data_IF_979599459847
#
_entry.id   IF_979599459847
#
_cell.length_a   1.000
_cell.length_b   1.000
_cell.length_c   1.000
_cell.angle_alpha   90.00
_cell.angle_beta   90.00
_cell.angle_gamma   90.00
#
_symmetry.space_group_name_H-M   'P 1'
#
loop_
_entity.id
_entity.type
_entity.pdbx_description
1 polymer ?
#
# COMPACT_ATOMS: atom_id res chain seq x y z
N UNK A 1 2.03 -10.66 18.05
CA UNK A 1 2.33 -10.87 16.83
C UNK A 1 2.02 -9.31 15.84
N UNK A 2 1.18 -8.27 16.00
CA UNK A 2 1.24 -7.17 15.40
C UNK A 2 2.38 -6.27 16.08
N UNK A 3 2.52 -6.16 17.31
CA UNK A 3 4.17 -5.54 17.65
C UNK A 3 5.32 -6.09 17.35
N UNK A 4 5.30 -7.38 17.27
CA UNK A 4 6.26 -7.18 16.35
C UNK A 4 6.93 -7.16 14.83
N UNK A 5 5.48 -6.95 14.67
CA UNK A 5 5.56 -6.12 12.82
C UNK A 5 5.92 -5.01 12.36
N UNK A 6 5.80 -4.06 14.11
CA UNK A 6 6.50 -2.58 13.90
C UNK A 6 7.84 -2.60 13.62
N UNK A 7 8.35 -3.82 13.96
CA UNK A 7 9.87 -3.53 13.24
C UNK A 7 10.15 -3.97 11.45
N UNK A 8 10.80 -2.82 11.08
CA UNK A 8 10.58 -3.19 9.70
C UNK A 8 11.25 -4.55 9.13
N UNK A 9 12.20 -5.37 9.77
CA UNK A 9 12.87 -6.64 9.65
C UNK A 9 11.99 -7.23 9.49
N UNK A 10 10.96 -7.26 10.11
CA UNK A 10 9.85 -8.54 10.24
C UNK A 10 8.72 -8.08 9.44
N UNK A 11 8.81 -6.82 8.71
CA UNK A 11 7.53 -6.26 8.02
C UNK A 11 8.37 -7.15 6.47
N UNK A 12 9.49 -6.93 6.14
CA UNK A 12 10.33 -7.46 4.73
C UNK A 12 9.72 -9.05 4.75
N UNK A 13 9.41 -9.69 5.79
CA UNK A 13 9.18 -10.66 5.91
C UNK A 13 7.72 -11.73 5.73
N UNK A 14 6.83 -10.37 5.45
CA UNK A 14 5.25 -10.26 5.02
C UNK A 14 5.31 -9.91 3.22
N UNK A 15 6.73 -9.37 3.05
CA UNK A 15 6.72 -9.61 1.63
C UNK A 15 7.21 -10.81 0.86
N UNK A 16 7.99 -11.35 1.72
CA UNK A 16 8.81 -12.29 1.13
C UNK A 16 7.90 -13.44 1.14
N UNK A 17 7.03 -14.15 2.38
CA UNK A 17 6.19 -15.46 2.51
C UNK A 17 4.98 -14.74 1.50
N UNK A 18 4.38 -13.58 1.34
CA UNK A 18 3.26 -13.31 0.38
C UNK A 18 3.47 -13.85 -1.14
N UNK A 19 5.10 -13.50 -1.55
CA UNK A 19 4.88 -13.75 -2.86
C UNK A 19 5.05 -15.29 -2.88
N UNK A 20 6.15 -16.17 -2.10
CA UNK A 20 5.79 -17.48 -1.96
C UNK A 20 4.46 -18.40 -1.86
N UNK A 21 3.39 -17.70 -1.00
CA UNK A 21 2.39 -17.98 -1.41
C UNK A 21 1.04 -17.93 -2.04
N UNK A 22 1.73 -16.64 -3.44
CA UNK A 22 0.82 -17.06 -4.32
C UNK A 22 1.73 -17.25 -5.62
N UNK A 23 2.98 -17.47 -5.68
CA UNK A 23 3.62 -18.02 -6.58
C UNK A 23 3.39 -20.19 -6.52
N UNK A 24 3.12 -20.46 -5.09
CA UNK A 24 2.60 -21.64 -5.19
C UNK A 24 1.46 -21.70 -5.24
N UNK A 25 0.32 -21.06 -4.96
CA UNK A 25 -0.95 -21.09 -4.96
C UNK A 25 -1.08 -20.72 -6.58
N UNK A 26 -0.92 -20.07 -7.29
CA UNK A 26 -0.79 -20.02 -8.54
C UNK A 26 -0.72 -20.95 -9.33
N UNK A 27 0.43 -21.75 -9.27
CA UNK A 27 1.11 -23.02 -9.80
C UNK A 27 0.10 -24.41 -8.96
N UNK A 28 -0.39 -24.38 -8.14
CA UNK A 28 -0.85 -25.55 -7.68
C UNK A 28 -2.34 -25.57 -8.56
N UNK A 29 -2.62 -24.20 -8.92
CA UNK A 29 -4.15 -24.24 -9.26
C UNK A 29 -4.33 -24.35 -10.77
N UNK A 30 -3.31 -24.91 -11.56
CA UNK A 30 -2.77 -25.28 -12.71
C UNK A 30 -3.17 -26.69 -13.02
N UNK A 31 -4.62 -27.24 -13.08
CA UNK A 31 -4.78 -28.47 -13.49
C UNK A 31 -4.22 -29.59 -14.66
N UNK A 32 -4.06 -28.74 -15.79
CA UNK A 32 -3.26 -29.53 -17.40
C UNK A 32 -1.68 -29.80 -16.99
N UNK A 33 -0.88 -29.48 -15.41
CA UNK A 33 0.42 -30.02 -15.43
C UNK A 33 0.51 -31.20 -14.77
N UNK A 34 0.28 -32.29 -15.32
CA UNK A 34 0.92 -33.19 -14.80
C UNK A 34 2.42 -33.10 -13.36
N UNK A 35 2.95 -32.07 -13.76
CA UNK A 35 4.37 -31.49 -12.94
C UNK A 35 3.82 -30.32 -12.14
N UNK A 36 4.09 -30.47 -10.92
CA UNK A 36 3.83 -29.07 -10.04
C UNK A 36 5.43 -27.86 -11.04
N UNK A 37 4.82 -27.30 -12.39
CA UNK A 37 5.15 -26.48 -12.74
C UNK A 37 5.67 -24.82 -12.13
N UNK A 38 6.93 -24.38 -11.71
CA UNK A 38 7.19 -23.48 -11.33
C UNK A 38 6.71 -22.09 -12.25
N UNK A 39 5.71 -21.66 -12.00
CA UNK A 39 5.33 -20.46 -12.91
C UNK A 39 5.96 -18.96 -12.36
N UNK A 40 6.11 -18.14 -13.24
CA UNK A 40 6.84 -17.05 -13.09
C UNK A 40 5.45 -15.91 -13.41
N UNK A 41 5.06 -15.55 -12.10
CA UNK A 41 3.87 -14.76 -11.73
C UNK A 41 4.69 -13.26 -12.17
N UNK A 42 3.48 -12.34 -12.72
CA UNK A 42 3.38 -10.97 -11.76
C UNK A 42 2.26 -10.55 -10.93
N UNK A 43 3.50 -9.72 -10.22
CA UNK A 43 2.89 -9.37 -8.74
C UNK A 43 3.13 -8.09 -8.11
N UNK A 44 2.23 -7.41 -7.87
CA UNK A 44 2.86 -5.67 -6.82
C UNK A 44 2.25 -6.33 -5.48
N UNK A 45 3.15 -5.95 -4.56
CA UNK A 45 2.66 -5.75 -3.19
C UNK A 45 2.55 -4.24 -2.80
N UNK A 46 1.99 -4.49 -1.55
CA UNK A 46 1.65 -3.13 -1.14
C UNK A 46 1.34 -3.73 0.41
N UNK A 47 2.40 -2.70 1.32
CA UNK A 47 2.13 -3.34 2.59
C UNK A 47 1.39 -2.09 3.06
N UNK A 48 0.38 -2.63 4.40
CA UNK A 48 -0.71 -1.42 4.70
C UNK A 48 -0.32 -1.51 6.23
N UNK A 49 0.06 -0.77 6.99
CA UNK A 49 0.37 -1.48 8.34
C UNK A 49 -1.52 -0.63 9.61
N UNK A 50 -2.52 -0.25 9.20
CA UNK A 50 -3.56 -0.01 9.72
C UNK A 50 -4.94 -0.68 9.23
N UNK A 51 -6.06 -0.69 10.13
CA UNK A 51 -7.16 -1.22 9.98
C UNK A 51 -7.95 -0.10 9.28
N UNK A 52 -9.41 -0.24 9.36
CA UNK A 52 -10.19 0.87 8.94
C UNK A 52 -10.79 1.99 10.00
N UNK A 53 -9.78 0.98 11.01
CA UNK A 53 -10.61 1.90 12.96
C UNK A 53 -8.80 2.50 13.44
N UNK A 54 -7.94 2.84 12.40
CA UNK A 54 -6.37 3.08 11.98
C UNK A 54 -5.88 2.00 13.28
N UNK A 55 -6.48 1.01 14.14
CA UNK A 55 -5.95 0.52 14.80
C UNK A 55 -4.52 -0.28 13.72
N UNK A 56 -2.90 -0.04 14.30
CA UNK A 56 -2.13 -1.17 14.26
C UNK A 56 -2.66 -2.77 14.02
N UNK A 57 -2.31 -2.87 12.32
CA UNK A 57 -2.79 -4.14 11.85
C UNK A 57 -2.31 -4.46 10.34
N UNK A 58 -0.74 -4.60 10.41
CA UNK A 58 -0.15 -4.87 9.55
C UNK A 58 -0.99 -5.96 8.49
N UNK A 59 -0.85 -5.94 6.96
CA UNK A 59 -0.76 -6.62 6.12
C UNK A 59 -0.47 -6.24 4.95
N UNK A 60 -0.80 -7.28 3.61
CA UNK A 60 -0.18 -6.99 2.26
C UNK A 60 -1.24 -7.36 1.84
N UNK A 61 -1.39 -6.15 0.39
CA UNK A 61 -2.19 -6.10 -0.32
C UNK A 61 -1.26 -6.86 -1.61
N UNK A 62 -1.46 -7.56 -2.61
CA UNK A 62 -1.07 -8.43 -3.28
C UNK A 62 -2.39 -7.99 -4.71
N UNK A 63 -1.37 -8.09 -5.95
CA UNK A 63 -2.05 -7.85 -6.92
C UNK A 63 -1.13 -9.06 -7.72
N UNK A 64 -1.69 -10.09 -8.22
CA UNK A 64 -1.28 -11.07 -8.85
C UNK A 64 -2.04 -11.14 -10.05
N UNK A 65 -1.40 -11.74 -11.50
CA UNK A 65 -1.68 -12.38 -12.55
C UNK A 65 -2.57 -13.68 -11.92
N UNK A 66 -3.57 -13.80 -12.70
CA UNK A 66 -4.15 -15.20 -13.06
C UNK A 66 -3.34 -16.33 -14.03
N UNK A 67 -2.24 -16.63 -13.79
CA UNK A 67 -1.14 -17.32 -14.38
C UNK A 67 0.15 -17.07 -14.42
N UNK A 68 0.96 -17.73 -15.27
CA UNK A 68 2.71 -17.14 -14.89
C UNK A 68 3.35 -17.94 -15.93
N UNK A 69 4.38 -17.43 -16.74
CA UNK A 69 5.43 -18.23 -17.38
C UNK A 69 6.10 -19.36 -16.90
N UNK A 70 6.27 -20.70 -17.63
CA UNK A 70 7.01 -21.72 -17.14
C UNK A 70 8.62 -21.38 -17.33
N UNK A 71 9.12 -22.71 -17.27
CA UNK A 71 10.49 -22.25 -18.16
C UNK A 71 10.61 -22.14 -19.42
N UNK A 72 9.81 -22.31 -20.13
CA UNK A 72 10.13 -22.29 -21.39
C UNK A 72 9.08 -20.64 -22.27
N UNK A 73 8.64 -19.94 -21.22
CA UNK A 73 8.35 -18.67 -20.92
C UNK A 73 6.69 -18.70 -22.15
N UNK A 74 6.55 -19.98 -21.83
CA UNK A 74 5.02 -19.89 -22.28
C UNK A 74 4.35 -19.38 -21.32
N UNK A 75 3.06 -18.70 -21.77
CA UNK A 75 1.96 -18.02 -20.65
C UNK A 75 0.99 -19.82 -19.86
N UNK A 76 1.01 -19.61 -18.72
CA UNK A 76 0.14 -20.74 -18.60
C UNK A 76 -0.91 -19.77 -17.78
N UNK A 77 -2.15 -19.87 -18.30
CA UNK A 77 -3.14 -19.42 -17.21
C UNK A 77 -3.97 -20.00 -16.47
N UNK A 78 -4.18 -19.46 -14.96
CA UNK A 78 -4.51 -19.95 -13.63
C UNK A 78 -6.42 -19.85 -13.71
N UNK A 79 -7.53 -20.12 -14.18
CA UNK A 79 -8.74 -19.87 -14.00
C UNK A 79 -9.82 -20.31 -12.92
N UNK A 80 -8.75 -20.38 -11.51
CA UNK A 80 -9.27 -20.26 -10.35
C UNK A 80 -8.05 -20.68 -9.22
N UNK A 81 -8.00 -19.88 -7.86
CA UNK A 81 -7.68 -19.51 -6.96
C UNK A 81 -8.13 -19.74 -5.58
N UNK A 82 -7.77 -20.90 -4.79
CA UNK A 82 -8.15 -21.37 -3.74
C UNK A 82 -8.00 -20.70 -2.39
N UNK A 83 -8.59 -19.54 -2.18
CA UNK A 83 -7.69 -18.57 -1.51
C UNK A 83 -7.88 -19.25 -0.24
N UNK A 84 -9.35 -19.48 0.80
CA UNK A 84 -9.38 -20.02 1.96
C UNK A 84 -8.36 -21.26 1.77
N UNK A 85 -8.16 -22.17 1.06
CA UNK A 85 -7.55 -23.45 1.40
C UNK A 85 -5.88 -22.86 1.97
N UNK A 86 -5.58 -21.86 1.27
CA UNK A 86 -4.13 -21.27 1.55
C UNK A 86 -4.02 -20.81 2.59
N UNK A 87 -4.83 -20.45 3.14
CA UNK A 87 -4.63 -19.85 5.38
C UNK A 87 -3.71 -20.76 5.71
N UNK A 88 -3.60 -21.75 6.35
CA UNK A 88 -2.83 -22.28 6.59
C UNK A 88 -1.38 -22.16 6.37
N UNK A 89 -1.39 -22.59 4.65
CA UNK A 89 -0.11 -22.26 4.34
C UNK A 89 0.76 -21.46 4.03
N UNK A 90 -0.25 -20.38 4.14
CA UNK A 90 0.06 -18.78 4.04
C UNK A 90 0.70 -18.76 6.07
N UNK A 91 -0.39 -19.30 6.80
CA UNK A 91 0.13 -18.92 8.45
C UNK A 91 1.88 -19.75 8.68
N UNK A 92 1.97 -20.83 7.71
CA UNK A 92 3.33 -21.38 8.18
C UNK A 92 4.52 -21.18 7.53
N UNK A 93 4.17 -20.23 6.21
CA UNK A 93 5.22 -19.68 5.76
C UNK A 93 5.68 -18.80 6.32
N UNK A 94 4.81 -17.76 6.77
CA UNK A 94 5.15 -16.52 7.42
C UNK A 94 5.50 -16.78 8.78
N UNK A 95 5.40 -17.58 9.70
CA UNK A 95 5.57 -18.04 11.20
C UNK A 95 6.89 -18.73 11.02
N UNK A 96 7.26 -19.42 9.78
CA UNK A 96 8.56 -20.14 9.58
C UNK A 96 9.47 -19.20 9.56
N UNK A 97 9.28 -18.43 8.23
CA UNK A 97 10.16 -17.06 7.87
C UNK A 97 10.06 -16.18 9.50
N UNK A 98 9.24 -15.92 9.95
CA UNK A 98 9.55 -15.51 11.12
C UNK A 98 10.53 -15.75 12.02
N UNK A 99 10.36 -17.12 12.53
CA UNK A 99 11.26 -17.70 13.16
C UNK A 99 12.89 -17.97 13.29
N UNK A 100 12.95 -17.51 11.43
CA UNK A 100 14.22 -17.55 11.22
C UNK A 100 15.40 -16.30 11.07
N UNK A 101 14.31 -15.26 11.59
CA UNK A 101 14.68 -14.17 11.28
C UNK A 101 14.59 -13.20 13.11
N UNK A 102 14.11 -14.10 13.83
CA UNK A 102 13.71 -13.78 15.25
C UNK A 102 15.32 -14.47 16.17
N UNK A 103 15.75 -14.38 17.25
CA UNK A 103 16.68 -14.97 18.06
C UNK A 103 16.45 -16.48 18.17
N UNK A 104 17.55 -17.68 18.09
CA UNK A 104 17.32 -18.75 18.04
C UNK A 104 17.27 -19.11 20.17
N UNK A 105 15.75 -18.94 20.55
CA UNK A 105 15.86 -19.13 22.26
C UNK A 105 14.71 -19.63 22.12
N UNK A 106 14.38 -20.56 23.08
CA UNK A 106 13.32 -21.43 23.97
C UNK A 106 12.18 -20.14 23.67
N UNK A 107 11.73 -19.30 24.06
CA UNK A 107 10.65 -18.09 23.94
C UNK A 107 10.37 -17.86 22.74
N UNK A 108 11.12 -18.35 21.54
CA UNK A 108 11.15 -18.09 20.05
C UNK A 108 10.28 -18.64 19.81
N UNK A 109 10.85 -20.17 20.58
CA UNK A 109 10.05 -21.37 19.94
C UNK A 109 8.29 -20.91 20.50
N UNK A 110 8.43 -21.09 21.68
CA UNK A 110 6.95 -20.91 22.44
C UNK A 110 5.83 -20.28 21.55
N UNK A 111 6.50 -18.78 21.81
CA UNK A 111 5.84 -17.96 20.87
C UNK A 111 5.71 -17.90 19.36
N UNK A 112 6.06 -18.67 18.66
CA UNK A 112 5.95 -19.40 17.52
C UNK A 112 4.36 -20.19 17.67
N UNK A 113 4.74 -21.21 18.26
CA UNK A 113 4.02 -22.06 18.64
C UNK A 113 2.60 -21.56 19.14
N UNK A 114 2.82 -20.58 20.29
CA UNK A 114 1.47 -20.18 20.63
C UNK A 114 0.21 -19.50 18.94
N UNK A 115 1.62 -18.93 18.38
CA UNK A 115 0.67 -18.19 17.40
C UNK A 115 0.31 -19.19 16.13
N UNK A 116 0.44 -20.73 16.01
CA UNK A 116 -0.25 -21.84 15.48
C UNK A 116 -1.02 -21.78 16.61
N UNK A 117 -1.62 -22.17 17.63
CA UNK A 117 -2.20 -22.67 18.34
C UNK A 117 -3.61 -21.84 18.50
N UNK A 118 -3.04 -20.45 18.63
CA UNK A 118 -4.16 -19.63 18.56
C UNK A 118 -4.97 -19.34 17.58
N UNK A 119 -4.47 -19.65 16.23
CA UNK A 119 -4.92 -19.18 14.97
C UNK A 119 -5.23 -20.63 14.44
N UNK A 120 -5.97 -21.80 14.30
CA UNK A 120 -6.24 -23.03 14.08
C UNK A 120 -6.52 -23.15 12.77
N UNK A 121 -7.28 -22.20 12.09
CA UNK A 121 -7.85 -21.80 10.59
C UNK A 121 -6.95 -21.12 10.01
N UNK A 122 -5.87 -20.70 10.43
CA UNK A 122 -4.67 -20.14 9.62
C UNK A 122 -5.21 -18.33 9.79
N UNK A 123 -4.37 -17.72 9.07
CA UNK A 123 -4.25 -16.33 8.64
C UNK A 123 -4.75 -16.02 7.20
N UNK A 124 -5.91 -14.76 7.46
CA UNK A 124 -6.74 -14.77 6.87
C UNK A 124 -5.89 -14.48 5.43
N UNK A 125 -6.41 -15.03 4.23
CA UNK A 125 -6.10 -14.31 2.49
C UNK A 125 -7.96 -14.38 2.36
N UNK A 126 -7.54 -12.65 2.22
CA UNK A 126 -8.94 -12.44 1.38
C UNK A 126 -8.76 -12.57 0.03
N UNK A 127 -9.08 -13.01 -1.20
CA UNK A 127 -9.42 -13.19 -2.67
C UNK A 127 -10.83 -12.31 -3.06
N UNK A 128 -10.41 -10.44 -3.69
CA UNK A 128 -11.47 -10.70 -4.00
C UNK A 128 -11.41 -9.73 -5.51
N UNK A 129 -12.21 -9.96 -6.41
CA UNK A 129 -12.49 -9.09 -7.55
C UNK A 129 -11.62 -9.58 -8.51
N UNK A 130 -11.98 -10.06 -9.96
CA UNK A 130 -11.53 -10.23 -11.09
C UNK A 130 -11.45 -8.67 -12.21
N UNK A 131 -10.38 -8.28 -12.26
CA UNK A 131 -10.34 -6.85 -13.51
C UNK A 131 -10.06 -7.95 -14.73
N UNK A 132 -11.40 -7.27 -15.22
CA UNK A 132 -11.21 -7.74 -16.65
C UNK A 132 -10.76 -7.08 -17.69
N UNK A 133 -10.42 -7.67 -18.71
CA UNK A 133 -9.52 -7.04 -20.23
C UNK A 133 -10.42 -5.72 -20.61
N UNK A 134 -9.51 -4.16 -20.23
CA UNK A 134 -10.13 -3.02 -20.84
C UNK A 134 -10.35 -2.21 -19.30
N UNK A 135 -10.62 -3.02 -18.02
CA UNK A 135 -10.45 -2.57 -16.62
C UNK A 135 -9.19 -1.91 -15.95
N UNK A 136 -8.37 -1.42 -17.09
CA UNK A 136 -6.88 -1.31 -17.15
C UNK A 136 -7.14 -0.12 -15.59
N UNK A 137 -7.88 0.94 -15.80
CA UNK A 137 -8.21 2.46 -15.28
C UNK A 137 -8.76 2.21 -13.86
N UNK A 138 -9.45 1.03 -13.77
CA UNK A 138 -10.15 0.70 -12.45
C UNK A 138 -9.41 0.15 -11.61
N UNK A 139 -8.10 -1.05 -12.11
CA UNK A 139 -6.94 -1.67 -11.66
C UNK A 139 -5.86 -0.35 -11.48
N UNK A 140 -5.82 0.82 -12.28
CA UNK A 140 -4.98 1.70 -11.23
C UNK A 140 -5.45 2.39 -10.40
N UNK A 141 -6.50 2.53 -10.70
CA UNK A 141 -7.01 3.29 -9.04
C UNK A 141 -7.14 2.92 -8.16
N UNK A 142 -7.35 1.04 -8.57
CA UNK A 142 -7.19 0.60 -7.16
C UNK A 142 -5.77 1.00 -6.31
N UNK A 143 -5.03 0.77 -7.11
CA UNK A 143 -3.37 0.52 -6.55
C UNK A 143 -3.12 2.06 -6.07
N UNK A 144 -3.73 2.99 -7.35
CA UNK A 144 -4.06 4.16 -6.40
C UNK A 144 -4.34 4.60 -4.80
N UNK A 145 -5.41 4.10 -4.70
CA UNK A 145 -5.87 3.76 -3.38
C UNK A 145 -5.09 3.21 -2.69
N UNK A 146 -4.67 2.49 -3.08
CA UNK A 146 -3.51 1.33 -1.50
C UNK A 146 -2.43 1.86 -1.49
N UNK A 147 -1.40 2.50 -2.47
CA UNK A 147 -0.39 3.51 -2.53
C UNK A 147 -0.21 4.68 -1.73
N UNK A 148 -0.80 5.11 -1.93
CA UNK A 148 -1.47 6.33 -1.16
C UNK A 148 -2.34 6.73 -0.23
N UNK A 149 -3.08 5.51 -0.12
CA UNK A 149 -3.91 5.70 1.64
C UNK A 149 -3.58 6.29 2.38
N UNK A 150 -4.00 7.70 2.78
CA UNK A 150 -3.81 7.68 4.18
C UNK A 150 -4.49 6.82 5.30
N UNK A 151 -3.94 6.43 6.39
CA UNK A 151 -4.73 5.58 7.15
C UNK A 151 -6.09 6.10 7.86
N UNK A 152 -6.34 6.89 7.70
CA UNK A 152 -7.45 7.19 7.46
C UNK A 152 -8.07 8.47 6.17
N UNK A 153 -9.07 8.06 5.42
CA UNK A 153 -9.60 8.96 4.67
C UNK A 153 -10.27 10.48 5.33
N UNK A 154 -10.36 11.58 4.73
CA UNK A 154 -10.37 13.18 5.39
C UNK A 154 -12.17 12.68 4.94
N UNK A 155 -12.24 12.32 4.30
CA UNK A 155 -14.25 12.06 4.71
C UNK A 155 -14.82 11.67 5.52
N UNK A 156 -13.76 11.05 6.61
CA UNK A 156 -14.30 10.16 7.76
C UNK A 156 -14.01 10.56 8.89
N UNK A 157 -13.51 11.99 8.75
CA UNK A 157 -13.40 12.87 9.69
C UNK A 157 -14.54 13.72 10.14
N UNK A 158 -15.69 13.93 10.61
CA UNK A 158 -16.44 14.75 10.68
C UNK A 158 -17.00 15.68 11.85
N UNK A 159 -16.13 15.67 12.69
CA UNK A 159 -15.91 16.66 13.25
C UNK A 159 -13.98 16.98 14.05
N UNK A 160 -14.11 18.49 14.60
CA UNK A 160 -13.26 18.32 15.65
C UNK A 160 -13.20 19.95 16.09
N UNK A 161 -13.06 20.04 17.72
CA UNK A 161 -13.78 21.41 18.49
C UNK A 161 -12.37 21.45 18.96
N UNK A 162 -11.00 21.24 18.05
CA UNK A 162 -9.73 21.89 18.62
C UNK A 162 -8.71 21.19 20.04
N UNK A 163 -9.71 20.17 20.77
CA UNK A 163 -9.52 18.70 21.28
C UNK A 163 -9.10 17.90 20.97
N UNK A 164 -10.64 17.44 20.80
CA UNK A 164 -11.18 15.90 20.10
C UNK A 164 -11.41 16.18 18.75
N UNK A 165 -11.48 14.30 17.52
CA UNK A 165 -10.93 14.60 16.76
C UNK A 165 -12.41 13.26 17.26
N UNK A 166 -13.43 13.55 15.98
CA UNK A 166 -14.80 12.25 15.81
C UNK A 166 -14.23 12.36 14.09
N UNK A 167 -14.31 10.66 14.25
CA UNK A 167 -14.18 10.30 12.67
C UNK A 167 -15.14 8.92 12.51
N UNK A 168 -15.51 8.53 11.46
CA UNK A 168 -16.35 7.10 11.22
C UNK A 168 -15.27 6.18 10.57
N UNK A 169 -15.43 4.97 11.16
CA UNK A 169 -15.44 3.77 9.77
C UNK A 169 -16.21 2.75 10.17
N UNK A 170 -16.01 2.40 8.79
CA UNK A 170 -16.80 0.46 8.34
C UNK A 170 -15.94 -0.38 9.24
N UNK A 171 -16.71 -0.86 10.14
CA UNK A 171 -16.44 -2.31 11.33
C UNK A 171 -16.35 -3.36 10.21
N UNK A 172 -15.15 -3.93 10.59
CA UNK A 172 -15.02 -5.31 9.64
C UNK A 172 -15.94 -6.16 9.65
N UNK A 173 -16.18 -6.81 10.97
CA UNK A 173 -16.72 -7.69 11.20
C UNK A 173 -18.09 -7.69 11.27
N UNK A 174 -18.69 -6.69 12.26
CA UNK A 174 -20.25 -6.29 11.84
C UNK A 174 -20.53 -5.71 10.45
N UNK A 175 -20.29 -4.81 9.82
CA UNK A 175 -20.12 -4.46 8.17
C UNK A 175 -20.86 -3.24 9.13
N UNK A 176 -21.14 -2.91 10.04
CA UNK A 176 -21.82 -1.45 10.51
C UNK A 176 -20.87 -0.31 10.34
N UNK A 177 -21.50 0.76 10.35
CA UNK A 177 -20.85 1.84 10.78
C UNK A 177 -20.41 2.43 12.24
N UNK A 178 -18.82 2.78 12.50
CA UNK A 178 -18.62 2.75 13.89
C UNK A 178 -18.17 3.92 14.09
N UNK A 179 -18.64 5.17 14.57
CA UNK A 179 -18.17 6.35 15.34
C UNK A 179 -16.93 6.30 16.23
N UNK A 180 -15.86 7.15 16.28
CA UNK A 180 -15.33 7.17 17.56
C UNK A 180 -14.72 8.87 17.37
N UNK A 181 -14.44 9.02 18.83
CA UNK A 181 -14.18 10.61 19.01
C UNK A 181 -13.18 10.28 19.71
N UNK A 182 -11.18 10.75 19.88
CA UNK A 182 -10.40 10.63 20.47
C UNK A 182 -9.80 12.22 20.45
N UNK A 183 -9.00 12.04 22.21
CA UNK A 183 -7.77 13.35 21.85
C UNK A 183 -6.99 13.34 20.35
N UNK A 184 -7.03 14.97 19.81
CA UNK A 184 -6.31 15.46 18.87
C UNK A 184 -4.79 14.57 19.11
N UNK A 185 -3.72 14.34 20.02
CA UNK A 185 -2.74 14.16 20.04
C UNK A 185 -2.61 12.65 20.04
N UNK A 186 -3.52 11.60 20.57
CA UNK A 186 -3.91 10.24 19.89
C UNK A 186 -3.99 10.19 18.68
N UNK A 187 -5.06 10.93 18.23
CA UNK A 187 -5.38 10.34 16.86
C UNK A 187 -3.99 10.88 16.06
N UNK A 188 -3.26 12.10 16.62
CA UNK A 188 -1.91 12.62 15.52
C UNK A 188 -1.20 11.17 15.49
N UNK A 189 -1.06 10.64 16.96
CA UNK A 189 0.00 9.30 17.64
C UNK A 189 -0.24 8.38 16.77
N UNK A 190 -1.79 7.99 16.23
CA UNK A 190 -2.05 6.84 15.62
C UNK A 190 -1.50 7.00 14.13
N UNK A 191 -2.29 8.14 13.59
CA UNK A 191 -1.71 8.32 11.92
C UNK A 191 0.21 8.55 11.85
N UNK A 192 0.93 9.22 12.91
CA UNK A 192 2.21 8.88 13.04
C UNK A 192 3.06 6.95 12.68
N UNK A 193 2.35 7.09 13.61
CA UNK A 193 2.57 5.20 13.90
C UNK A 193 2.62 4.55 12.46
N UNK A 194 1.91 5.00 11.23
CA UNK A 194 1.90 4.47 10.58
C UNK A 194 2.69 4.97 9.10
N UNK A 195 3.97 5.50 9.50
CA UNK A 195 4.40 6.43 8.52
C UNK A 195 5.74 4.93 8.93
N UNK A 196 6.26 4.60 7.33
CA UNK A 196 7.20 3.82 7.41
C UNK A 196 8.40 4.59 7.83
N UNK A 197 9.51 3.58 8.34
CA UNK A 197 10.92 3.99 8.34
C UNK A 197 11.27 4.65 6.95
N UNK A 198 12.16 5.76 7.05
CA UNK A 198 12.94 6.18 5.93
C UNK A 198 13.62 5.25 5.20
N UNK A 199 12.98 5.77 3.46
CA UNK A 199 13.78 4.76 2.33
C UNK A 199 13.22 2.75 2.55
N UNK A 200 11.85 2.42 3.62
CA UNK A 200 11.12 1.35 3.65
C UNK A 200 10.52 1.71 2.12
N UNK A 201 10.40 0.61 0.98
CA UNK A 201 9.63 0.55 0.35
C UNK A 201 8.14 -0.72 0.42
N UNK A 202 7.45 0.63 0.50
CA UNK A 202 5.80 -0.48 1.01
C UNK A 202 5.26 -0.80 -0.48
N UNK A 203 5.68 -0.54 -1.34
CA UNK A 203 5.59 -0.98 -2.64
C UNK A 203 6.21 -2.29 -3.15
N UNK A 204 6.39 -3.31 -3.91
CA UNK A 204 7.21 -4.07 -4.62
C UNK A 204 7.05 -4.53 -6.01
N UNK A 205 7.55 -4.67 -6.60
CA UNK A 205 7.36 -5.49 -7.60
C UNK A 205 7.73 -6.83 -8.03
N UNK A 206 7.25 -7.87 -8.45
CA UNK A 206 7.47 -8.96 -8.73
C UNK A 206 7.29 -10.03 -9.47
N UNK A 207 7.94 -10.87 -9.94
CA UNK A 207 7.90 -11.39 -11.25
C UNK A 207 8.03 -11.13 -12.46
N UNK A 208 7.18 -11.28 -13.59
CA UNK A 208 6.84 -10.28 -14.65
C UNK A 208 6.44 -8.91 -14.16
N UNK A 209 6.26 -8.36 -13.18
CA UNK A 209 6.03 -6.60 -13.03
C UNK A 209 7.90 -6.53 -12.45
N UNK A 210 8.38 -7.07 -11.90
CA UNK A 210 10.02 -6.71 -11.91
C UNK A 210 10.53 -5.77 -12.74
N UNK A 211 11.63 -4.98 -12.61
CA UNK A 211 12.72 -4.17 -13.58
C UNK A 211 12.98 -5.43 -14.50
N UNK A 212 13.69 -6.40 -13.85
CA UNK A 212 14.12 -7.59 -14.93
C UNK A 212 13.19 -8.73 -15.43
N UNK A 213 11.89 -8.55 -14.99
CA UNK A 213 11.13 -9.16 -15.51
C UNK A 213 10.40 -8.31 -16.75
N UNK A 214 10.75 -6.92 -16.80
CA UNK A 214 9.76 -5.88 -17.93
C UNK A 214 10.38 -6.52 -19.17
N UNK A 215 11.66 -7.11 -19.22
CA UNK A 215 12.24 -7.46 -20.86
C UNK A 215 11.61 -8.79 -21.43
N UNK A 216 10.74 -9.43 -20.97
CA UNK A 216 9.89 -9.98 -21.39
C UNK A 216 8.46 -9.46 -21.51
N UNK A 217 7.89 -8.80 -20.87
CA UNK A 217 6.45 -8.29 -21.12
C UNK A 217 6.06 -7.68 -22.53
N UNK A 218 7.38 -7.69 -23.34
CA UNK A 218 7.31 -6.60 -24.62
C UNK A 218 6.68 -7.42 -25.92
N UNK A 219 6.99 -9.14 -25.60
CA UNK A 219 6.34 -9.71 -26.71
C UNK A 219 5.27 -10.37 -26.63
N UNK A 220 4.37 -10.80 -25.59
CA UNK A 220 3.00 -11.21 -25.21
C UNK A 220 1.84 -10.20 -25.11
N UNK A 221 2.26 -9.36 -24.23
CA UNK A 221 0.87 -8.44 -24.00
C UNK A 221 0.78 -7.40 -24.65
N UNK A 222 1.28 -6.92 -25.85
CA UNK A 222 0.91 -5.72 -26.54
C UNK A 222 -0.17 -6.07 -27.64
N UNK A 223 -1.34 -6.13 -27.37
CA UNK A 223 -2.59 -5.87 -27.99
C UNK A 223 -2.90 -4.87 -28.60
N UNK A 224 -2.19 -3.24 -27.71
CA UNK A 224 -2.41 -2.33 -27.60
C UNK A 224 -1.34 -1.06 -27.32
N UNK A 225 -0.47 -0.47 -28.52
CA UNK A 225 0.59 0.22 -27.97
C UNK A 225 0.01 1.26 -27.03
N UNK A 226 0.84 1.12 -25.75
CA UNK A 226 0.57 1.88 -24.38
C UNK A 226 0.94 3.54 -25.65
N UNK A 227 0.31 4.26 -25.49
CA UNK A 227 0.55 6.09 -25.79
C UNK A 227 0.75 6.57 -24.62
N UNK A 228 2.34 6.40 -24.93
CA UNK A 228 3.06 7.35 -23.62
C UNK A 228 3.00 8.65 -24.35
N UNK A 229 1.88 9.12 -24.06
CA UNK A 229 1.71 10.56 -23.97
C UNK A 229 2.57 11.64 -23.27
N UNK A 230 3.76 11.59 -23.39
CA UNK A 230 5.27 12.28 -22.94
C UNK A 230 4.49 13.85 -22.72
N UNK A 231 4.30 14.11 -21.64
CA UNK A 231 3.72 15.36 -21.39
C UNK A 231 4.72 16.01 -20.59
N UNK A 232 5.39 17.52 -20.40
CA UNK A 232 6.13 18.18 -20.27
C UNK A 232 5.36 18.82 -18.35
N UNK A 233 6.29 18.15 -17.70
CA UNK A 233 6.17 19.47 -16.25
C UNK A 233 5.33 20.61 -16.03
N UNK A 234 5.32 21.16 -17.23
CA UNK A 234 4.41 22.50 -17.14
C UNK A 234 2.75 21.91 -17.11
N UNK A 235 3.01 20.79 -18.17
CA UNK A 235 1.65 20.53 -18.61
C UNK A 235 0.95 19.28 -17.48
N UNK A 236 1.86 18.84 -16.77
CA UNK A 236 1.20 17.86 -15.74
C UNK A 236 0.88 18.59 -14.58
N UNK A 237 1.54 19.65 -14.12
CA UNK A 237 1.08 20.87 -13.19
C UNK A 237 -0.17 21.74 -13.75
N UNK A 238 -0.31 22.10 -14.99
CA UNK A 238 -1.48 22.24 -14.97
C UNK A 238 -2.77 21.85 -15.05
N UNK A 239 -2.51 20.54 -15.47
CA UNK A 239 -3.36 19.73 -15.35
C UNK A 239 -4.03 19.47 -14.06
N UNK A 240 -2.84 19.48 -12.90
CA UNK A 240 -3.25 18.61 -11.41
C UNK A 240 -3.87 19.75 -10.89
N UNK A 241 -3.17 20.93 -11.02
CA UNK A 241 -3.16 21.98 -9.74
C UNK A 241 -4.38 22.99 -10.84
N UNK A 242 -4.70 23.04 -11.76
CA UNK A 242 -4.99 24.40 -12.51
C UNK A 242 -4.64 25.59 -12.51
N UNK A 243 -3.33 25.86 -12.64
CA UNK A 243 -2.45 27.20 -13.07
C UNK A 243 -1.21 26.57 -13.83
N UNK A 244 -1.26 27.57 -14.22
CA UNK A 244 0.18 27.54 -15.10
C UNK A 244 1.62 28.05 -14.15
N UNK A 245 2.28 27.22 -14.38
CA UNK A 245 3.72 27.24 -13.10
C UNK A 245 4.45 28.36 -13.81
N UNK A 246 4.49 28.98 -15.38
CA UNK A 246 5.33 29.73 -15.85
C UNK A 246 4.92 30.87 -15.86
N UNK A 247 3.63 31.23 -15.26
CA UNK A 247 3.30 32.78 -15.32
C UNK A 247 3.05 33.00 -13.46
N UNK A 248 3.35 34.33 -13.77
CA UNK A 248 2.93 35.24 -12.19
C UNK A 248 1.86 35.01 -12.15
N UNK A 249 1.46 35.04 -10.74
CA UNK A 249 0.11 34.94 -10.42
C UNK A 249 -0.34 36.50 -10.30
N UNK A 250 0.63 37.26 -9.57
CA UNK A 250 0.42 39.05 -9.48
C UNK A 250 0.68 39.43 -10.90
N UNK A 251 1.61 39.06 -11.73
CA UNK A 251 1.67 40.12 -13.10
C UNK A 251 1.46 39.53 -14.65
N UNK A 252 1.19 38.30 -14.09
CA UNK A 252 0.71 37.80 -15.16
C UNK A 252 1.73 37.15 -16.09
N UNK A 253 3.17 37.41 -16.02
CA UNK A 253 4.46 37.58 -16.52
C UNK A 253 5.04 36.05 -17.07
N UNK A 254 5.24 35.55 -17.86
CA UNK A 254 5.58 34.50 -18.10
C UNK A 254 7.58 34.40 -17.49
N UNK A 255 7.30 33.29 -17.13
CA UNK A 255 8.79 33.29 -15.56
C UNK A 255 9.25 32.29 -16.59
N UNK A 256 10.60 31.75 -16.44
CA UNK A 256 11.27 30.98 -16.88
C UNK A 256 11.67 29.92 -15.86
N UNK A 257 11.85 28.65 -16.21
CA UNK A 257 12.12 27.61 -15.15
C UNK A 257 14.07 27.62 -15.07
N UNK A 258 14.75 28.07 -13.70
CA UNK A 258 15.76 28.22 -13.75
C UNK A 258 16.41 26.81 -13.27
N UNK A 259 15.62 26.12 -12.50
CA UNK A 259 16.22 24.76 -12.09
C UNK A 259 15.07 24.16 -11.04
N UNK A 260 15.28 22.90 -10.81
CA UNK A 260 14.46 22.06 -9.84
C UNK A 260 15.07 21.85 -8.66
N UNK A 261 14.71 22.26 -7.48
CA UNK A 261 15.03 22.20 -6.01
C UNK A 261 14.44 20.98 -5.31
N UNK A 262 15.43 19.42 -4.87
CA UNK A 262 14.44 18.81 -4.49
C UNK A 262 15.77 18.58 -3.07
N UNK A 263 14.69 18.10 -2.04
CA UNK A 263 15.45 17.62 -0.87
C UNK A 263 17.15 16.82 -1.14
N UNK A 264 18.06 17.48 -0.76
CA UNK A 264 19.07 17.08 -1.06
C UNK A 264 19.98 17.26 -2.30
N UNK A 265 19.59 18.44 -3.17
CA UNK A 265 20.62 19.34 -3.99
C UNK A 265 20.96 20.24 -3.29
N UNK A 266 22.21 20.75 -3.88
CA UNK A 266 22.81 21.67 -3.73
C UNK A 266 22.53 23.40 -3.90
N UNK A 267 21.12 23.39 -4.37
CA UNK A 267 20.03 24.61 -4.88
C UNK A 267 18.72 23.93 -3.77
N UNK A 268 19.05 23.29 -3.15
CA UNK A 268 17.85 22.94 -1.85
C UNK A 268 18.09 24.17 -0.79
N UNK A 269 17.04 25.07 -0.23
CA UNK A 269 17.39 25.59 0.81
C UNK A 269 17.68 25.19 1.89
N UNK A 270 18.94 25.64 2.65
CA UNK A 270 19.44 24.99 3.41
C UNK A 270 19.09 25.50 5.03
N UNK A 271 18.58 26.79 4.84
CA UNK A 271 18.07 27.41 6.18
C UNK A 271 16.38 27.22 5.82
N UNK A 272 15.97 26.24 7.44
CA UNK A 272 14.55 26.71 7.55
C UNK A 272 13.93 27.91 7.05
N UNK A 273 12.98 27.57 6.95
CA UNK A 273 11.68 28.87 6.59
C UNK A 273 11.84 29.44 8.07
N UNK A 274 12.01 30.91 8.56
CA UNK A 274 12.14 31.37 9.77
C UNK A 274 10.53 31.05 10.35
N UNK A 275 10.11 30.70 11.69
CA UNK A 275 8.80 30.09 11.51
C UNK A 275 8.10 31.41 11.53
N UNK A 276 7.09 31.00 10.69
CA UNK A 276 6.30 32.21 10.52
C UNK A 276 5.30 32.03 11.85
N UNK A 277 5.38 33.30 12.44
CA UNK A 277 4.29 33.46 13.94
C UNK A 277 3.06 32.80 13.42
N UNK A 278 2.37 31.93 14.70
CA UNK A 278 1.25 31.50 14.11
C UNK A 278 0.27 32.61 14.60
N UNK A 279 -0.52 32.46 13.13
CA UNK A 279 -1.68 33.76 13.64
C UNK A 279 -2.56 33.76 14.37
N UNK A 280 -2.55 35.29 15.15
CA UNK A 280 -3.12 35.81 16.15
C UNK A 280 -4.22 34.75 16.76
N UNK A 281 -4.44 34.41 17.97
CA UNK A 281 -5.23 32.97 18.23
C UNK A 281 -7.00 33.46 17.82
N UNK A 282 -6.79 32.53 16.52
CA UNK A 282 -8.26 32.58 15.78
C UNK A 282 -8.54 31.37 15.73
N UNK A 283 -10.35 31.50 16.20
CA UNK A 283 -11.69 30.61 16.32
C UNK A 283 -11.38 30.19 14.93
N UNK A 284 -10.75 28.52 14.88
CA UNK A 284 -10.90 28.36 13.23
C UNK A 284 -12.42 27.57 13.30
N UNK A 285 -12.88 28.18 12.30
CA UNK A 285 -13.74 27.16 12.16
C UNK A 285 -14.00 25.34 12.56
N UNK A 286 -14.75 24.79 12.39
CA UNK A 286 -14.19 23.34 12.39
C UNK A 286 -14.41 23.16 10.76
N UNK A 287 -14.86 23.66 9.51
CA UNK A 287 -14.22 24.17 8.39
C UNK A 287 -12.77 24.05 8.33
N UNK A 288 -11.94 25.02 8.92
CA UNK A 288 -10.52 25.05 9.03
C UNK A 288 -9.92 23.83 9.76
N UNK A 289 -10.15 23.56 10.94
CA UNK A 289 -9.86 22.43 11.72
C UNK A 289 -9.08 21.46 10.87
N UNK A 290 -10.77 21.09 10.22
CA UNK A 290 -10.63 19.46 9.34
C UNK A 290 -9.56 20.24 8.12
N UNK A 291 -9.49 21.19 7.62
CA UNK A 291 -8.88 21.71 6.77
C UNK A 291 -7.17 21.27 7.27
N UNK A 292 -6.39 22.35 8.27
CA UNK A 292 -5.41 21.95 9.21
C UNK A 292 -5.21 20.40 8.98
N UNK A 293 -5.68 19.13 9.86
CA UNK A 293 -5.91 17.95 9.93
C UNK A 293 -5.50 17.26 8.64
N UNK A 294 -6.57 17.71 7.31
CA UNK A 294 -5.99 17.28 6.28
C UNK A 294 -5.14 18.02 5.14
N UNK A 295 -4.21 18.56 5.52
CA UNK A 295 -3.08 19.17 4.81
C UNK A 295 -1.81 18.37 5.71
N UNK A 296 -2.03 18.12 7.05
CA UNK A 296 -1.05 16.90 7.88
C UNK A 296 -0.91 15.99 7.54
N UNK A 297 -2.52 15.30 7.06
CA UNK A 297 -2.13 14.43 5.83
C UNK A 297 -1.67 13.99 4.65
N UNK A 298 -1.92 14.93 4.21
CA UNK A 298 -1.02 15.37 2.51
C UNK A 298 0.29 15.24 2.71
N UNK A 299 0.90 16.54 4.03
CA UNK A 299 2.12 16.55 3.83
C UNK A 299 2.58 15.41 4.49
N UNK A 300 2.41 14.66 5.43
CA UNK A 300 3.50 13.39 6.31
C UNK A 300 3.89 12.38 4.70
N UNK A 301 2.69 12.31 4.17
CA UNK A 301 2.28 11.07 3.53
C UNK A 301 2.58 11.04 1.86
N UNK A 302 2.71 12.06 0.97
CA UNK A 302 3.31 12.31 -0.24
C UNK A 302 4.59 13.07 -0.34
N UNK A 303 5.62 12.05 -1.01
CA UNK A 303 7.10 12.28 -1.37
C UNK A 303 6.82 11.87 -3.06
N UNK A 304 6.36 10.67 -3.17
CA UNK A 304 6.38 9.83 -4.20
C UNK A 304 5.34 9.64 -5.35
N UNK A 305 6.54 9.42 -6.79
CA UNK A 305 4.96 9.05 -8.03
C UNK A 305 4.66 7.99 -8.61
N UNK A 306 3.79 7.83 -9.07
CA UNK A 306 2.27 6.63 -9.42
C UNK A 306 3.19 5.65 -9.51
N UNK A 307 2.76 4.09 -9.25
CA UNK A 307 3.19 2.76 -9.46
C UNK A 307 1.59 2.31 -10.39
N UNK A 308 1.84 1.71 -11.52
CA UNK A 308 0.91 0.96 -12.52
C UNK A 308 0.26 -0.64 -12.37
N UNK A 309 -0.98 -0.81 -12.39
CA UNK A 309 -1.34 -2.20 -13.07
C UNK A 309 -1.39 -3.65 -12.23
N UNK A 310 -2.61 -4.09 -11.63
CA UNK A 310 -2.65 -5.19 -11.37
C UNK A 310 -4.22 -6.36 -10.62
N UNK A 311 -4.18 -7.30 -10.11
CA UNK A 311 -5.39 -7.94 -9.72
C UNK A 311 -5.08 -8.65 -8.31
N UNK A 312 -6.31 -8.36 -7.20
CA UNK A 312 -6.54 -8.29 -5.71
C UNK A 312 -6.13 -10.21 -4.98
N UNK A 313 -4.87 -10.16 -3.75
CA UNK A 313 -4.94 -10.92 -2.64
C UNK A 313 -4.72 -10.21 -1.70
N UNK A 314 -5.29 -10.05 -0.86
CA UNK A 314 -5.59 -9.43 0.41
C UNK A 314 -4.83 -10.39 1.52
N UNK A 315 -3.58 -10.39 2.42
CA UNK A 315 -3.18 -11.07 2.77
C UNK A 315 -2.77 -10.39 4.50
N UNK A 316 -4.19 -10.66 5.32
CA UNK A 316 -4.47 -10.31 7.06
C UNK A 316 -3.84 -11.33 7.93
N UNK A 317 -3.26 -10.31 8.82
CA UNK A 317 -2.56 -11.08 10.40
C UNK A 317 -3.96 -10.78 11.03
N UNK A 318 -4.49 -12.27 11.34
CA UNK A 318 -5.74 -12.18 12.36
C UNK A 318 -6.70 -11.55 12.10
N UNK A 319 -8.25 -11.76 11.87
CA UNK A 319 -9.40 -12.23 12.70
C UNK A 319 -9.74 -13.36 12.30
N UNK A 320 -9.87 -14.52 13.30
CA UNK A 320 -11.25 -15.66 13.35
C UNK A 320 -12.28 -14.50 13.76
N UNK A 321 -13.43 -15.06 12.79
CA UNK A 321 -15.39 -14.49 13.28
C UNK A 321 -15.36 -16.19 13.00
N UNK A 322 -15.85 -16.51 14.17
CA UNK A 322 -16.37 -18.17 13.94
C UNK A 322 -15.82 -19.03 13.49
#
# INVERSE_FOLDING_TARGET
MRELLKNPKYQKVLFVASKITMEEMVASSNKKSEKKTKLKIGMIQVLQTFGADMKYNPHVHCIVTEGGFDRKWNWIHTYYMPYKFWRRKWQYKLLTMLKKEMPRCRETDVFINLLFKNNPEGFVINGEHRFEKGEGWNMARYIGRYVKHPPIAESRIIAFDGEQVTFWYKDSETKQRKTVTMEKFEFIRLLLSHIPQNNFKIVRYVGVYSRRGYKHRQTEFHEGGIIFIKRSWREEIKKTFKYDPLICPYCETQMELIGTCFEGTESYPTEEPQPVEPPSDHKYSQHDRILFITSVIKSVIFPWPKPRFGFLSIFRLDRPGK
#
